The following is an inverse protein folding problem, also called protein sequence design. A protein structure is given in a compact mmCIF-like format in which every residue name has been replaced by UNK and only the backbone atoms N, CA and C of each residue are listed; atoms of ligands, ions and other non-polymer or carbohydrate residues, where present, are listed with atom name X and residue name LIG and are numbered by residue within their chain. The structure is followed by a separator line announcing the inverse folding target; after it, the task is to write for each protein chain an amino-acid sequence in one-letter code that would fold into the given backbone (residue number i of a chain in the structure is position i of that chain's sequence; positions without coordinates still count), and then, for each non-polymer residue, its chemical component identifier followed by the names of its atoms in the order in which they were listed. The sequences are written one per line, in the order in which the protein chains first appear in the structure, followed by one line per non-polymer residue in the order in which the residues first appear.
data_IF_191570636993
#
_entry.id   IF_191570636993
#
_cell.length_a   1.000
_cell.length_b   1.000
_cell.length_c   1.000
_cell.angle_alpha   90.00
_cell.angle_beta   90.00
_cell.angle_gamma   90.00
#
_symmetry.space_group_name_H-M   'P 1'
#
loop_
_entity.id
_entity.type
_entity.pdbx_description
1 polymer ?
#
# COMPACT_ATOMS: atom_id res chain seq x y z
N UNK A 1 -10.17 23.85 -9.85
CA UNK A 1 -9.11 23.00 -10.01
C UNK A 1 -8.37 23.02 -8.12
N UNK A 2 -9.00 23.77 -7.52
CA UNK A 2 -8.96 23.34 -5.87
C UNK A 2 -9.94 22.46 -5.50
N UNK A 3 -11.04 22.12 -6.12
CA UNK A 3 -12.14 21.07 -5.68
C UNK A 3 -11.33 19.78 -6.29
N UNK A 4 -11.07 19.76 -7.62
CA UNK A 4 -10.23 18.14 -8.08
C UNK A 4 -8.84 17.97 -7.13
N UNK A 5 -8.52 18.83 -7.21
CA UNK A 5 -7.21 18.75 -6.22
C UNK A 5 -7.26 18.08 -5.11
N UNK A 6 -8.41 18.74 -4.10
CA UNK A 6 -9.15 17.94 -2.76
C UNK A 6 -9.08 16.50 -2.63
N UNK A 7 -10.05 16.44 -4.09
CA UNK A 7 -11.04 14.94 -4.54
C UNK A 7 -9.69 13.73 -5.02
N UNK A 8 -8.56 14.72 -5.82
CA UNK A 8 -7.51 13.63 -5.90
C UNK A 8 -6.43 13.47 -4.46
N UNK A 9 -6.03 14.26 -3.73
CA UNK A 9 -5.59 13.70 -2.69
C UNK A 9 -6.53 13.34 -1.60
N UNK A 10 -7.23 13.12 -1.65
CA UNK A 10 -8.43 12.20 -0.13
C UNK A 10 -8.58 10.94 -1.23
N UNK A 11 -8.57 10.74 -2.44
CA UNK A 11 -8.65 9.55 -2.83
C UNK A 11 -7.23 8.60 -3.49
N UNK A 12 -6.42 9.46 -3.18
CA UNK A 12 -4.98 8.93 -2.96
C UNK A 12 -4.73 8.15 -1.54
N UNK A 13 -5.04 9.02 -0.73
CA UNK A 13 -5.17 8.64 0.84
C UNK A 13 -5.53 7.43 1.19
N UNK A 14 -7.13 7.26 0.20
CA UNK A 14 -7.97 6.60 0.54
C UNK A 14 -7.67 5.06 -0.71
N UNK A 15 -6.90 4.99 -1.23
CA UNK A 15 -6.23 3.73 -1.97
C UNK A 15 -4.76 3.39 -1.54
N UNK A 16 -4.08 4.08 -0.79
CA UNK A 16 -2.94 4.09 0.25
C UNK A 16 -2.81 3.14 0.56
N UNK A 17 -3.75 2.30 1.69
CA UNK A 17 -3.67 1.02 2.10
C UNK A 17 -3.85 -0.69 1.03
N UNK A 18 -4.60 -0.31 -0.30
CA UNK A 18 -4.55 -1.17 -1.18
C UNK A 18 -2.67 -1.33 -1.87
N UNK A 19 -2.37 -0.18 -2.40
CA UNK A 19 -1.34 0.08 -2.52
C UNK A 19 0.17 -1.03 -1.74
N UNK A 20 -0.02 -0.39 0.12
CA UNK A 20 1.25 -0.98 0.70
C UNK A 20 0.65 -2.28 0.43
N UNK A 21 -0.85 -2.55 0.62
CA UNK A 21 -1.29 -4.29 0.72
C UNK A 21 -0.85 -4.96 -0.35
N UNK A 22 -0.40 -4.29 -1.42
CA UNK A 22 -0.14 -5.21 -2.23
C UNK A 22 1.44 -5.36 -2.45
N UNK A 23 2.48 -4.04 -1.88
CA UNK A 23 3.62 -3.93 -1.88
C UNK A 23 4.17 -5.39 -0.55
N UNK A 24 2.77 -5.59 0.35
CA UNK A 24 2.96 -6.55 1.47
C UNK A 24 2.79 -8.01 0.96
N UNK A 25 2.23 -8.14 -0.38
CA UNK A 25 2.09 -9.68 -0.69
C UNK A 25 2.85 -10.20 -1.62
N UNK A 26 3.41 -9.31 -2.00
CA UNK A 26 4.46 -8.73 -3.46
C UNK A 26 5.91 -9.37 -1.98
N UNK A 27 6.06 -9.18 -1.12
CA UNK A 27 7.14 -9.31 -0.10
C UNK A 27 7.24 -10.51 -0.26
N UNK A 28 6.20 -11.34 0.25
CA UNK A 28 6.10 -12.55 0.39
C UNK A 28 6.69 -13.64 -0.72
N UNK A 29 6.61 -13.84 -2.14
CA UNK A 29 7.02 -13.75 -3.08
C UNK A 29 8.37 -13.79 -3.31
N UNK A 30 8.87 -12.71 -2.88
CA UNK A 30 10.21 -11.95 -3.22
C UNK A 30 11.73 -13.06 -2.47
N UNK A 31 12.41 -13.48 -3.25
CA UNK A 31 13.30 -14.12 -2.62
C UNK A 31 14.46 -13.44 -1.96
N UNK A 32 14.24 -12.42 -2.03
CA UNK A 32 15.44 -11.54 -1.16
C UNK A 32 14.77 -11.09 0.05
N UNK A 33 13.93 -11.10 0.03
CA UNK A 33 12.98 -10.21 1.60
C UNK A 33 12.63 -10.95 2.04
N UNK A 34 12.71 -11.12 3.29
CA UNK A 34 11.44 -11.84 4.12
C UNK A 34 10.54 -11.08 4.38
N UNK A 35 8.98 -11.51 4.31
CA UNK A 35 8.08 -11.06 4.55
C UNK A 35 8.03 -10.17 5.90
N UNK A 36 7.55 -8.64 5.53
CA UNK A 36 7.28 -7.39 6.12
C UNK A 36 6.40 -7.74 7.44
N UNK A 37 6.98 -7.89 8.27
CA UNK A 37 6.30 -7.78 9.72
C UNK A 37 5.34 -6.42 9.79
N UNK A 38 4.60 -6.64 9.66
CA UNK A 38 3.53 -5.34 10.33
C UNK A 38 3.79 -5.34 11.64
N UNK A 39 4.45 -4.30 12.41
CA UNK A 39 4.23 -4.33 13.74
C UNK A 39 3.49 -3.01 14.20
N UNK A 40 1.97 -3.42 13.92
CA UNK A 40 1.13 -2.52 14.60
C UNK A 40 0.90 -2.27 16.24
N UNK A 41 0.99 -1.12 16.72
CA UNK A 41 1.16 -0.77 18.13
C UNK A 41 1.17 -1.61 19.30
N UNK A 42 2.21 -2.47 19.63
CA UNK A 42 2.11 -2.75 21.20
C UNK A 42 3.50 -3.20 21.66
N UNK A 43 4.54 -3.43 20.83
CA UNK A 43 6.17 -4.28 21.13
C UNK A 43 7.29 -3.27 21.54
N UNK A 44 7.26 -3.61 22.79
CA UNK A 44 8.36 -2.57 23.19
C UNK A 44 9.49 -3.29 22.49
N UNK A 45 9.90 -2.74 21.63
CA UNK A 45 11.22 -3.24 21.05
C UNK A 45 12.23 -2.01 21.42
N UNK A 46 13.44 -2.18 21.91
CA UNK A 46 14.16 -1.73 22.98
C UNK A 46 15.05 -0.77 21.36
N UNK A 47 14.55 0.14 20.62
CA UNK A 47 14.77 0.49 19.49
C UNK A 47 15.87 1.90 20.35
N UNK A 48 16.84 1.55 20.77
CA UNK A 48 17.42 2.50 21.02
C UNK A 48 17.38 4.23 20.46
N UNK A 49 16.61 5.32 21.03
CA UNK A 49 16.10 6.24 21.16
C UNK A 49 16.26 7.14 20.14
N UNK A 50 16.50 6.26 18.75
CA UNK A 50 16.54 7.43 17.69
C UNK A 50 15.43 7.75 16.63
N UNK A 51 14.26 7.03 16.52
CA UNK A 51 13.08 7.12 15.74
C UNK A 51 11.34 6.81 16.98
N UNK A 52 11.07 8.12 17.48
CA UNK A 52 10.25 7.96 18.07
C UNK A 52 9.02 8.74 17.68
N UNK A 53 9.22 9.13 16.49
CA UNK A 53 7.81 9.11 15.29
C UNK A 53 7.42 7.74 14.41
N UNK A 54 8.85 6.69 13.90
CA UNK A 54 8.45 5.47 13.16
C UNK A 54 7.66 4.33 14.08
N UNK A 55 7.87 4.41 15.83
CA UNK A 55 6.98 3.53 16.73
C UNK A 55 5.74 4.20 16.47
N UNK A 56 5.37 5.66 16.28
CA UNK A 56 4.08 6.16 16.36
C UNK A 56 3.12 5.85 14.94
N UNK A 57 3.72 5.43 13.99
CA UNK A 57 3.16 5.25 12.34
C UNK A 57 2.94 4.22 11.90
N UNK A 58 3.71 3.20 13.11
CA UNK A 58 3.50 1.83 12.17
C UNK A 58 5.04 1.96 11.54
N UNK A 59 5.71 1.11 11.72
CA UNK A 59 7.14 1.13 10.56
C UNK A 59 7.25 -0.45 9.99
N UNK A 60 7.66 -0.17 8.67
CA UNK A 60 7.87 -1.32 7.91
C UNK A 60 9.32 -2.03 8.12
N UNK A 61 9.18 -3.15 8.43
CA UNK A 61 10.70 -3.61 8.76
C UNK A 61 11.00 -4.77 7.78
N UNK A 62 12.14 -4.48 6.41
CA UNK A 62 12.48 -5.46 5.45
C UNK A 62 13.65 -5.96 5.72
N UNK A 63 13.33 -7.32 6.37
CA UNK A 63 14.84 -8.06 6.60
C UNK A 63 15.33 -8.65 5.51
N UNK A 64 16.25 -9.17 5.49
CA UNK A 64 16.96 -9.42 4.19
C UNK A 64 16.84 -11.05 4.95
N UNK A 65 16.52 -11.68 3.65
CA UNK A 65 16.21 -13.36 3.51
C UNK A 65 17.52 -13.97 4.09
N UNK A 66 18.57 -13.86 3.89
CA UNK A 66 20.16 -14.24 3.55
C UNK A 66 20.93 -13.15 3.94
N UNK A 67 22.23 -13.02 4.28
CA UNK A 67 23.14 -12.08 4.22
C UNK A 67 23.82 -11.56 2.35
N UNK A 68 23.14 -9.82 2.64
CA UNK A 68 23.56 -9.82 1.14
C UNK A 68 22.54 -9.71 0.33
N UNK A 69 21.43 -10.13 0.52
CA UNK A 69 20.17 -10.76 -0.24
C UNK A 69 19.78 -9.02 -0.91
N UNK A 70 19.92 -7.97 -0.38
CA UNK A 70 19.52 -6.73 -1.32
C UNK A 70 20.81 -6.22 -2.46
N UNK A 71 21.74 -6.69 -2.11
CA UNK A 71 22.84 -6.37 -3.37
C UNK A 71 22.54 -7.19 -4.03
N UNK A 72 22.73 -8.59 -4.44
CA UNK A 72 21.91 -9.67 -5.23
C UNK A 72 20.57 -9.26 -5.93
N UNK A 73 19.53 -8.30 -4.93
CA UNK A 73 18.73 -8.51 -5.84
C UNK A 73 18.74 -7.49 -6.59
N UNK A 74 18.24 -7.61 -7.99
CA UNK A 74 18.29 -7.04 -9.14
C UNK A 74 17.27 -5.52 -9.27
N UNK A 75 17.69 -4.33 -9.37
CA UNK A 75 17.51 -2.96 -9.22
C UNK A 75 15.78 -3.13 -10.08
N UNK A 76 15.41 -3.78 -11.24
CA UNK A 76 14.14 -3.74 -11.46
C UNK A 76 12.68 -4.27 -10.88
N UNK A 77 13.11 -5.25 -9.73
CA UNK A 77 12.13 -5.98 -8.51
C UNK A 77 10.94 -4.52 -7.76
N UNK A 78 12.45 -3.63 -7.81
CA UNK A 78 11.23 -2.49 -6.81
C UNK A 78 10.22 -1.93 -8.13
N UNK A 79 10.95 -1.90 -9.25
CA UNK A 79 10.39 -1.06 -10.55
C UNK A 79 8.95 -1.96 -10.70
N UNK A 80 9.25 -3.67 -10.46
CA UNK A 80 8.21 -4.67 -10.93
C UNK A 80 6.82 -4.35 -10.00
N UNK A 81 7.30 -4.36 -8.20
CA UNK A 81 6.31 -4.07 -7.61
C UNK A 81 5.68 -3.37 -7.54
N UNK A 82 6.00 -1.78 -7.59
CA UNK A 82 5.58 -0.86 -7.78
C UNK A 82 5.02 -0.63 -8.93
N UNK A 83 4.97 -1.32 -10.29
CA UNK A 83 3.94 -1.11 -11.56
C UNK A 83 2.92 -1.86 -11.38
N UNK A 84 3.11 -3.46 -10.31
CA UNK A 84 2.02 -4.19 -9.93
C UNK A 84 1.20 -3.45 -9.13
N UNK A 85 1.77 -2.92 -7.89
CA UNK A 85 1.14 -1.90 -6.87
C UNK A 85 -0.14 -1.14 -7.52
N UNK A 86 0.51 -0.39 -8.00
CA UNK A 86 -0.26 0.96 -9.01
C UNK A 86 -1.05 0.01 -9.53
N UNK A 87 -1.09 -1.02 -10.41
CA UNK A 87 -1.71 -1.44 -11.28
C UNK A 87 -3.00 -1.76 -10.50
N UNK A 88 -2.30 -2.62 -9.49
CA UNK A 88 -3.66 -3.12 -8.69
C UNK A 88 -4.30 -2.29 -8.04
N UNK A 89 -3.97 -1.10 -7.70
CA UNK A 89 -4.49 0.10 -7.37
C UNK A 89 -5.62 0.35 -8.64
N UNK A 90 -5.06 1.17 -9.33
CA UNK A 90 -6.31 1.51 -10.43
C UNK A 90 -6.75 0.68 -10.67
N UNK A 91 -6.91 -0.45 -10.65
CA UNK A 91 -8.09 -1.64 -11.56
C UNK A 91 -9.20 -1.83 -10.51
N UNK A 92 -8.78 -1.83 -9.22
CA UNK A 92 -9.93 -2.33 -8.04
C UNK A 92 -10.65 -0.46 -7.70
N UNK A 93 -9.73 0.33 -7.54
CA UNK A 93 -10.44 1.54 -7.53
C UNK A 93 -11.53 2.37 -8.55
N UNK A 94 -11.20 1.41 -10.14
CA UNK A 94 -11.91 1.77 -11.28
C UNK A 94 -13.39 0.65 -10.95
N UNK A 95 -12.99 -0.57 -10.40
CA UNK A 95 -14.00 -1.05 -10.08
C UNK A 95 -15.26 -0.51 -8.81
N UNK A 96 -14.04 -0.22 -8.37
CA UNK A 96 -15.44 0.21 -6.82
C UNK A 96 -16.01 1.64 -7.28
N UNK A 97 -15.82 2.64 -8.52
CA UNK A 97 -16.13 3.69 -9.11
C UNK A 97 -17.16 2.99 -9.93
N UNK A 98 -17.00 2.25 -10.90
CA UNK A 98 -18.27 1.34 -11.53
C UNK A 98 -19.58 1.08 -10.94
N UNK A 99 -19.18 0.10 -10.10
CA UNK A 99 -20.16 -0.10 -8.64
C UNK A 99 -20.69 0.87 -8.12
N UNK A 100 -20.13 1.94 -7.12
CA UNK A 100 -21.00 2.78 -6.94
C UNK A 100 -21.99 3.64 -7.89
N UNK A 101 -21.19 4.36 -9.29
CA UNK A 101 -22.36 4.61 -9.84
C UNK A 101 -23.31 3.69 -10.59
N UNK A 102 -22.71 2.46 -10.80
CA UNK A 102 -24.21 1.51 -10.96
C UNK A 102 -25.30 1.68 -9.87
N UNK A 103 -25.03 1.73 -8.63
CA UNK A 103 -25.91 1.81 -7.81
C UNK A 103 -26.78 3.13 -7.48
N UNK A 104 -25.73 4.23 -7.56
CA UNK A 104 -26.30 5.47 -7.88
C UNK A 104 -27.00 6.00 -8.91
N UNK A 105 -26.67 5.39 -10.14
CA UNK A 105 -27.50 5.06 -11.02
C UNK A 105 -29.27 4.71 -10.85
N UNK A 106 -29.53 3.01 -10.55
CA UNK A 106 -30.59 2.19 -9.92
C UNK A 106 -31.52 3.29 -9.12
N UNK A 107 -30.43 3.50 -7.89
CA UNK A 107 -31.06 4.26 -6.86
C UNK A 107 -31.79 5.78 -7.71
N UNK A 108 -31.16 6.38 -8.42
CA UNK A 108 -32.21 7.36 -9.16
C UNK A 108 -33.45 7.00 -9.93
N UNK A 109 -32.90 6.23 -10.72
CA UNK A 109 -34.06 5.61 -11.33
C UNK A 109 -35.49 5.44 -9.91
N UNK A 110 -35.12 4.80 -9.05
CA UNK A 110 -36.38 4.34 -8.32
C UNK A 110 -37.17 5.75 -7.42
N UNK A 111 -36.60 6.97 -7.57
CA UNK A 111 -36.83 8.19 -7.13
C UNK A 111 -37.91 9.16 -8.22
N UNK A 112 -38.10 8.78 -9.06
CA UNK A 112 -39.32 9.23 -10.27
C UNK A 112 -39.76 8.00 -10.37
#
# INVERSE_FOLDING_TARGET
MLISFFVSCLTLTATTPLHETTHWILSYIDPYIEPVEIHLFSHPYNLNGKHILSSKLGYVVVRERYPNALKDRPPWIDMLQEIISISIQITITLFILLVTLEYLIKTKKCFL
#
